data_IF_916009751014
#
_entry.id   IF_916009751014
#
_cell.length_a   1.000
_cell.length_b   1.000
_cell.length_c   1.000
_cell.angle_alpha   90.00
_cell.angle_beta   90.00
_cell.angle_gamma   90.00
#
_symmetry.space_group_name_H-M   'P 1'
#
loop_
_entity.id
_entity.type
_entity.pdbx_description
1 polymer ?
#
# COMPACT_ATOMS: atom_id res chain seq x y z
N UNK A 1 3.26 -13.62 5.41
CA UNK A 1 4.77 -12.48 6.29
C UNK A 1 5.78 -13.69 5.04
N UNK A 2 6.50 -13.99 4.44
CA UNK A 2 7.43 -14.74 4.20
C UNK A 2 8.51 -13.79 3.06
N UNK A 3 8.32 -12.42 3.37
CA UNK A 3 9.58 -11.59 2.80
C UNK A 3 10.12 -11.46 3.97
N UNK A 4 11.20 -11.26 3.53
CA UNK A 4 12.88 -10.90 4.86
C UNK A 4 13.37 -12.38 5.41
N UNK A 5 13.28 -13.15 4.99
CA UNK A 5 14.13 -14.34 5.83
C UNK A 5 13.53 -14.60 7.44
N UNK A 6 12.04 -14.90 7.75
CA UNK A 6 10.95 -14.99 8.55
C UNK A 6 11.93 -14.93 9.92
N UNK A 7 12.57 -13.88 10.08
CA UNK A 7 13.52 -13.49 11.34
C UNK A 7 12.37 -12.49 12.40
N UNK A 8 12.82 -12.28 13.59
CA UNK A 8 11.86 -11.57 14.99
C UNK A 8 12.27 -9.99 13.92
N UNK A 9 13.39 -9.87 13.53
CA UNK A 9 13.96 -8.33 13.57
C UNK A 9 12.90 -7.56 11.96
N UNK A 10 12.83 -8.76 11.25
CA UNK A 10 11.69 -8.40 9.90
C UNK A 10 10.58 -8.58 10.46
N UNK A 11 9.91 -9.19 11.26
CA UNK A 11 8.64 -8.98 11.68
C UNK A 11 8.53 -7.82 12.48
N UNK A 12 9.54 -7.19 13.03
CA UNK A 12 9.48 -5.68 13.88
C UNK A 12 9.68 -4.43 12.85
N UNK A 13 10.27 -4.76 12.01
CA UNK A 13 10.32 -3.57 10.50
C UNK A 13 8.53 -3.75 9.86
N UNK A 14 7.92 -4.54 9.78
CA UNK A 14 7.22 -4.65 9.24
C UNK A 14 5.46 -4.30 10.01
N UNK A 15 5.41 -4.64 11.46
CA UNK A 15 4.95 -3.99 12.73
C UNK A 15 4.89 -2.92 12.27
N UNK A 16 6.12 -2.10 12.23
CA UNK A 16 6.72 -0.78 12.23
C UNK A 16 5.86 0.12 10.98
N UNK A 17 6.03 -0.45 9.82
CA UNK A 17 6.20 0.09 8.60
C UNK A 17 3.99 0.24 8.75
N UNK A 18 3.73 -1.00 8.90
CA UNK A 18 2.37 -1.10 9.27
C UNK A 18 1.40 0.19 9.80
N UNK A 19 2.08 0.30 11.05
CA UNK A 19 1.84 1.73 12.32
C UNK A 19 2.65 2.93 11.77
N UNK A 20 3.70 2.87 10.82
CA UNK A 20 3.59 4.47 10.45
C UNK A 20 2.50 4.65 9.09
N UNK A 21 2.34 3.67 8.41
CA UNK A 21 1.05 3.31 7.37
C UNK A 21 -0.32 4.33 8.08
N UNK A 22 -0.86 3.47 9.03
CA UNK A 22 -1.87 3.73 9.33
C UNK A 22 -2.10 4.78 10.31
N UNK A 23 -0.65 5.33 10.82
CA UNK A 23 -1.03 7.06 11.20
C UNK A 23 -1.03 8.15 10.48
N UNK A 24 -0.43 7.67 8.78
CA UNK A 24 -0.71 8.60 8.05
C UNK A 24 -1.80 8.99 6.94
N UNK A 25 -2.43 7.52 7.04
CA UNK A 25 -3.96 7.75 6.07
C UNK A 25 -4.59 7.01 7.21
N UNK A 26 -6.15 7.47 6.81
CA UNK A 26 -6.80 6.48 7.56
C UNK A 26 -7.87 5.57 7.28
N UNK A 27 -8.36 4.62 7.88
CA UNK A 27 -8.31 3.31 7.34
C UNK A 27 -9.22 3.41 5.85
N UNK A 28 -9.94 4.15 5.93
CA UNK A 28 -11.73 4.20 4.42
C UNK A 28 -10.53 4.52 3.70
N UNK A 29 -9.60 5.12 3.46
CA UNK A 29 -8.67 5.91 2.32
C UNK A 29 -7.65 4.84 2.29
N UNK A 30 -6.81 3.93 2.96
CA UNK A 30 -6.69 2.43 2.88
C UNK A 30 -6.80 1.61 2.25
N UNK A 31 -8.54 1.76 2.57
CA UNK A 31 -9.35 0.60 1.84
C UNK A 31 -9.79 0.93 0.66
N UNK A 32 -9.94 1.90 0.03
CA UNK A 32 -10.48 2.64 -1.27
C UNK A 32 -9.03 2.62 -1.58
N UNK A 33 -7.53 2.73 -1.80
CA UNK A 33 -6.39 2.64 -2.48
C UNK A 33 -6.19 1.26 -2.64
N UNK A 34 -6.39 0.16 -1.65
CA UNK A 34 -5.67 -1.05 -2.31
C UNK A 34 -6.87 -1.96 -3.03
N UNK A 35 -8.49 -1.32 -2.68
CA UNK A 35 -9.12 -1.63 -3.99
C UNK A 35 -8.84 -1.35 -4.64
N UNK A 36 -8.57 -0.19 -5.29
CA UNK A 36 -7.80 0.34 -6.65
C UNK A 36 -6.41 -0.54 -7.27
N UNK A 37 -5.67 -0.78 -6.28
CA UNK A 37 -4.42 -1.54 -6.38
C UNK A 37 -4.90 -3.17 -7.02
N UNK A 38 -5.75 -3.85 -6.04
CA UNK A 38 -5.71 -4.93 -6.12
C UNK A 38 -6.83 -5.38 -7.90
N UNK A 39 -7.90 -4.38 -7.95
CA UNK A 39 -8.49 -5.06 -9.03
C UNK A 39 -7.85 -3.93 -10.35
N UNK A 40 -6.90 -3.19 -10.05
CA UNK A 40 -5.58 -2.89 -10.81
C UNK A 40 -4.71 -3.94 -11.42
N UNK A 41 -5.10 -5.64 -10.49
CA UNK A 41 -4.08 -6.56 -10.89
C UNK A 41 -4.97 -7.47 -11.71
N UNK A 42 -5.82 -6.74 -12.32
CA UNK A 42 -7.07 -7.93 -13.70
C UNK A 42 -6.05 -7.63 -14.71
N UNK A 43 -6.49 -8.58 -15.99
CA UNK A 43 -5.66 -8.39 -16.86
C UNK A 43 -6.55 -8.03 -18.34
N UNK A 44 -6.16 -7.60 -18.93
CA UNK A 44 -6.81 -6.66 -20.32
C UNK A 44 -7.34 -5.31 -19.88
N UNK A 45 -8.47 -5.14 -20.60
CA UNK A 45 -9.12 -3.88 -20.64
C UNK A 45 -10.02 -3.79 -19.06
N UNK A 46 -10.17 -4.78 -18.77
CA UNK A 46 -10.91 -4.39 -17.07
C UNK A 46 -10.28 -3.75 -16.18
N UNK A 47 -8.72 -4.32 -15.81
CA UNK A 47 -7.65 -3.45 -15.03
C UNK A 47 -7.38 -2.45 -15.14
N UNK A 48 -7.30 -2.01 -16.46
CA UNK A 48 -6.83 -0.97 -16.82
C UNK A 48 -7.62 0.62 -16.35
N UNK A 49 -9.44 0.28 -16.55
CA UNK A 49 -10.35 0.95 -15.81
C UNK A 49 -9.82 1.67 -14.24
N UNK A 50 -9.42 0.60 -13.37
CA UNK A 50 -8.91 0.90 -12.36
C UNK A 50 -7.29 1.56 -12.05
N UNK A 51 -6.85 1.44 -12.81
CA UNK A 51 -5.09 1.69 -13.01
C UNK A 51 -5.27 3.45 -13.42
N UNK A 52 -6.37 4.03 -14.25
CA UNK A 52 -6.21 5.49 -15.30
C UNK A 52 -7.42 6.11 -14.51
N UNK A 53 -7.93 6.18 -14.06
CA UNK A 53 -9.35 7.07 -13.34
C UNK A 53 -8.27 7.71 -12.26
N UNK A 54 -8.54 9.10 -12.18
CA UNK A 54 -7.98 9.91 -11.68
C UNK A 54 -8.01 9.91 -10.20
N UNK A 55 -9.26 9.22 -9.61
CA UNK A 55 -9.51 8.99 -8.10
C UNK A 55 -8.49 7.87 -8.20
N UNK A 56 -8.59 6.64 -9.01
CA UNK A 56 -7.14 5.18 -8.55
C UNK A 56 -5.80 6.31 -8.35
N UNK A 57 -5.73 6.95 -9.44
CA UNK A 57 -3.82 7.58 -9.34
C UNK A 57 -4.16 8.43 -8.15
N UNK A 58 -5.14 9.09 -7.85
CA UNK A 58 -4.85 9.90 -6.40
C UNK A 58 -4.63 8.88 -5.05
N UNK A 59 -5.77 8.22 -4.90
CA UNK A 59 -5.95 7.11 -3.63
C UNK A 59 -4.42 5.82 -4.00
N UNK A 60 -4.13 5.48 -4.63
CA UNK A 60 -3.04 4.94 -5.18
C UNK A 60 -1.61 6.06 -4.77
N UNK A 61 -1.34 7.01 -4.90
CA UNK A 61 -0.35 7.69 -5.04
C UNK A 61 -0.77 8.42 -3.12
N UNK A 62 -1.67 8.63 -2.74
CA UNK A 62 -1.34 8.94 -1.78
C UNK A 62 -1.57 7.64 -0.25
N UNK A 63 -1.25 6.15 -0.33
CA UNK A 63 -0.99 5.35 -0.20
C UNK A 63 0.83 4.78 -0.57
N UNK A 64 1.61 4.92 -1.86
CA UNK A 64 2.28 4.44 -1.99
C UNK A 64 3.53 5.90 -1.22
N UNK A 65 3.02 6.91 -1.09
CA UNK A 65 3.42 7.87 -0.27
C UNK A 65 3.68 7.67 1.40
N UNK A 66 2.79 7.22 1.96
CA UNK A 66 2.41 6.87 3.27
C UNK A 66 3.75 5.69 3.42
N UNK A 67 3.64 4.50 2.20
CA UNK A 67 4.50 3.24 1.85
C UNK A 67 6.12 3.41 2.18
N UNK A 68 6.43 4.88 1.27
CA UNK A 68 7.56 5.49 1.14
C UNK A 68 7.92 5.63 2.73
N UNK A 69 7.45 6.40 3.34
CA UNK A 69 7.90 7.27 4.75
C UNK A 69 7.42 6.13 5.07
N UNK A 70 6.98 5.35 5.72
CA UNK A 70 7.36 3.78 6.19
C UNK A 70 8.56 3.26 5.92
N UNK A 71 9.09 3.21 5.09
CA UNK A 71 10.24 2.51 4.34
C UNK A 71 11.48 2.99 4.56
N UNK A 72 11.14 4.15 4.79
CA UNK A 72 12.59 5.50 5.32
C UNK A 72 12.88 5.06 6.30
N UNK A 73 11.55 5.25 6.83
CA UNK A 73 11.41 5.28 8.80
C UNK A 73 11.99 3.54 9.82
N UNK A 74 11.32 3.28 8.84
CA UNK A 74 11.52 1.08 9.56
C UNK A 74 12.52 0.17 8.75
N UNK A 75 12.73 0.35 7.52
CA UNK A 75 13.68 -0.36 6.80
C UNK A 75 14.93 0.27 6.58
#
# INVERSE_FOLDING_TARGET
MKANGESRDALQSCSCSIDVVASIIPYKRYEAAETFVSLGLQTGERGVLFRQGAVAKTAVSELRRAQAEADVRCF
#
